data_IF_574331861405
#
_entry.id   IF_574331861405
#
_cell.length_a   1.000
_cell.length_b   1.000
_cell.length_c   1.000
_cell.angle_alpha   90.00
_cell.angle_beta   90.00
_cell.angle_gamma   90.00
#
_symmetry.space_group_name_H-M   'P 1'
#
loop_
_entity.id
_entity.type
_entity.pdbx_description
1 polymer ?
#
# COMPACT_ATOMS: atom_id res chain seq x y z
N UNK A 1 24.79 -1.14 26.19
CA UNK A 1 24.57 -2.06 24.55
C UNK A 1 26.15 -3.06 24.41
N UNK A 2 26.05 -4.06 24.10
CA UNK A 2 27.28 -4.31 23.90
C UNK A 2 27.68 -4.93 21.97
N UNK A 3 29.17 -4.72 21.54
CA UNK A 3 29.48 -4.30 20.51
C UNK A 3 28.83 -5.54 19.68
N UNK A 4 28.31 -6.72 20.13
CA UNK A 4 28.07 -7.98 19.35
C UNK A 4 26.19 -7.58 18.91
N UNK A 5 25.02 -7.25 20.17
CA UNK A 5 23.90 -6.47 19.17
C UNK A 5 23.59 -5.49 18.58
N UNK A 6 25.27 -4.77 18.25
CA UNK A 6 24.74 -3.87 17.23
C UNK A 6 25.57 -4.55 16.06
N UNK A 7 26.24 -5.64 16.05
CA UNK A 7 26.57 -6.23 15.08
C UNK A 7 24.97 -7.20 14.34
N UNK A 8 24.63 -8.01 14.75
CA UNK A 8 23.16 -8.53 14.90
C UNK A 8 22.56 -8.14 14.29
N UNK A 9 22.15 -6.62 14.61
CA UNK A 9 21.15 -5.24 14.16
C UNK A 9 21.53 -4.84 12.81
N UNK A 10 22.73 -5.08 12.46
CA UNK A 10 23.35 -4.32 11.50
C UNK A 10 23.32 -5.64 10.24
N UNK A 11 23.42 -6.71 10.40
CA UNK A 11 23.60 -8.36 10.02
C UNK A 11 22.04 -8.23 9.74
N UNK A 12 21.18 -8.40 10.38
CA UNK A 12 19.25 -8.26 9.58
C UNK A 12 18.93 -7.59 8.86
N UNK A 13 19.91 -6.21 9.10
CA UNK A 13 19.35 -4.81 8.36
C UNK A 13 19.76 -5.12 7.12
N UNK A 14 20.52 -5.44 6.26
CA UNK A 14 21.67 -6.19 5.27
C UNK A 14 21.14 -7.36 4.87
N UNK A 15 21.00 -8.52 5.32
CA UNK A 15 19.50 -9.61 5.39
C UNK A 15 18.52 -9.34 4.63
N UNK A 16 17.81 -8.19 5.31
CA UNK A 16 16.51 -7.44 5.09
C UNK A 16 16.40 -6.97 3.51
N UNK A 17 17.79 -5.98 3.30
CA UNK A 17 17.74 -5.11 2.13
C UNK A 17 18.05 -5.68 0.87
N UNK A 18 18.59 -6.76 1.06
CA UNK A 18 18.72 -8.30 -0.13
C UNK A 18 17.62 -9.29 -0.23
N UNK A 19 16.52 -9.03 0.39
CA UNK A 19 15.57 -10.00 0.26
C UNK A 19 14.20 -8.82 -0.03
N UNK A 20 14.41 -7.17 -0.11
CA UNK A 20 13.54 -6.83 -0.69
C UNK A 20 13.77 -6.31 -2.06
N UNK A 21 12.88 -6.90 -3.56
CA UNK A 21 12.73 -6.58 -4.33
C UNK A 21 13.12 -5.57 -4.83
N UNK A 22 14.46 -5.11 -5.28
CA UNK A 22 14.90 -3.55 -6.35
C UNK A 22 13.50 -3.20 -6.77
N UNK A 23 13.08 -2.17 -5.91
CA UNK A 23 11.57 -1.40 -6.06
C UNK A 23 11.71 -0.61 -8.05
N UNK A 24 11.16 -1.83 -8.77
CA UNK A 24 11.52 -2.08 -9.94
C UNK A 24 10.68 -0.76 -10.02
N UNK A 25 11.20 0.40 -11.19
CA UNK A 25 10.60 1.24 -11.59
C UNK A 25 9.94 1.29 -12.70
N UNK A 26 8.19 1.23 -13.28
CA UNK A 26 7.15 1.35 -13.96
C UNK A 26 8.42 1.65 -15.29
N UNK A 27 8.57 1.41 -16.19
CA UNK A 27 8.85 1.55 -17.96
C UNK A 27 8.25 2.63 -18.24
N UNK A 28 6.94 2.76 -17.61
CA UNK A 28 6.08 4.20 -17.97
C UNK A 28 5.56 4.48 -16.95
N UNK A 29 6.15 5.66 -16.12
CA UNK A 29 5.64 6.46 -15.15
C UNK A 29 4.36 6.88 -15.25
N UNK A 30 4.16 7.86 -16.51
CA UNK A 30 3.17 8.54 -17.05
C UNK A 30 1.88 7.46 -16.48
N UNK A 31 2.03 6.22 -17.61
CA UNK A 31 0.70 5.37 -17.33
C UNK A 31 0.19 4.63 -15.90
N UNK A 32 1.18 4.81 -15.12
CA UNK A 32 1.48 4.13 -13.68
C UNK A 32 0.27 5.16 -13.24
N UNK A 33 1.17 6.34 -13.13
CA UNK A 33 0.53 7.58 -12.30
C UNK A 33 -1.09 8.03 -12.87
N UNK A 34 -1.08 7.89 -14.48
CA UNK A 34 -2.85 8.12 -14.11
C UNK A 34 -3.45 7.06 -14.20
N UNK A 35 -2.91 5.79 -14.34
CA UNK A 35 -4.25 4.89 -13.42
C UNK A 35 -4.15 4.87 -12.43
N UNK A 36 -3.43 5.13 -11.35
CA UNK A 36 -3.75 5.43 -9.95
C UNK A 36 -4.11 6.57 -9.99
N UNK A 37 -4.55 7.44 -10.82
CA UNK A 37 -5.28 8.67 -10.27
C UNK A 37 -6.82 8.81 -10.65
N UNK A 38 -6.82 7.89 -12.20
CA UNK A 38 -8.18 7.82 -12.19
C UNK A 38 -8.89 6.39 -11.71
N UNK A 39 -8.48 5.64 -11.17
CA UNK A 39 -8.65 4.53 -10.62
C UNK A 39 -9.29 5.40 -8.39
N UNK A 40 -8.14 6.32 -8.22
CA UNK A 40 -8.63 6.17 -6.87
C UNK A 40 -8.69 8.33 -6.61
N UNK A 41 -8.68 8.76 -7.60
CA UNK A 41 -9.25 10.18 -7.42
C UNK A 41 -10.61 10.62 -7.22
N UNK A 42 -11.63 9.46 -7.56
CA UNK A 42 -13.37 10.06 -6.72
C UNK A 42 -13.14 9.51 -5.24
N UNK A 43 -12.73 8.61 -4.58
CA UNK A 43 -12.55 8.24 -3.54
C UNK A 43 -12.46 9.43 -2.13
N UNK A 44 -11.72 10.58 -2.83
CA UNK A 44 -11.86 11.65 -1.40
C UNK A 44 -13.15 11.89 -1.43
N UNK A 45 -14.16 11.60 -2.26
CA UNK A 45 -15.68 12.19 -2.54
C UNK A 45 -16.52 11.02 -2.54
N UNK A 46 -15.96 9.98 -2.25
CA UNK A 46 -17.13 8.74 -2.21
C UNK A 46 -17.19 8.11 -0.73
N UNK A 47 -15.72 8.18 -0.11
CA UNK A 47 -15.60 7.72 1.01
C UNK A 47 -16.05 8.39 2.28
N UNK A 48 -17.18 9.08 2.19
CA UNK A 48 -17.92 9.43 3.39
C UNK A 48 -18.39 8.29 4.62
N UNK A 49 -18.17 8.76 5.86
CA UNK A 49 -18.80 8.24 6.84
C UNK A 49 -17.57 7.32 8.05
N UNK A 50 -16.84 7.69 7.82
CA UNK A 50 -15.30 6.76 8.72
C UNK A 50 -14.84 5.49 8.08
N UNK A 51 -13.75 5.19 9.24
CA UNK A 51 -12.54 4.19 8.24
C UNK A 51 -13.50 2.49 7.68
N UNK A 52 -14.76 1.92 8.37
CA UNK A 52 -15.19 1.19 8.40
C UNK A 52 -16.15 1.36 6.77
N UNK A 53 -16.95 2.02 6.11
CA UNK A 53 -16.92 2.71 4.81
C UNK A 53 -15.83 2.54 4.27
N UNK A 54 -14.62 3.15 4.08
CA UNK A 54 -13.33 3.08 3.29
C UNK A 54 -13.07 1.54 3.08
N UNK A 55 -12.82 0.95 3.78
CA UNK A 55 -12.93 -0.64 3.87
C UNK A 55 -13.51 -1.01 3.06
N UNK A 56 -14.85 -0.98 3.01
CA UNK A 56 -15.76 -1.33 2.16
C UNK A 56 -16.01 -0.98 0.73
N UNK A 57 -15.71 0.67 0.35
CA UNK A 57 -15.73 0.54 -0.43
C UNK A 57 -14.43 0.36 -1.55
N UNK A 58 -13.12 0.14 -0.62
CA UNK A 58 -11.81 -0.30 -1.03
C UNK A 58 -12.13 -2.07 -2.03
N UNK A 59 -12.86 -2.99 -0.82
CA UNK A 59 -12.93 -3.88 -0.80
C UNK A 59 -13.97 -4.49 -2.21
N UNK A 60 -15.11 -3.45 -2.61
CA UNK A 60 -15.69 -3.69 -3.35
C UNK A 60 -14.75 -3.34 -4.83
N UNK A 61 -13.86 -2.00 -5.02
CA UNK A 61 -13.45 -1.76 -6.14
C UNK A 61 -12.55 -2.74 -6.33
N UNK A 62 -11.54 -2.31 -5.26
CA UNK A 62 -10.11 -3.44 -5.70
C UNK A 62 -9.99 -5.03 -5.43
N UNK A 63 -11.12 -5.61 -4.76
CA UNK A 63 -11.40 -7.29 -5.03
C UNK A 63 -12.28 -7.16 -5.99
N UNK A 64 -13.64 -6.29 -5.63
CA UNK A 64 -14.84 -7.16 -6.79
C UNK A 64 -14.59 -6.57 -8.03
N UNK A 65 -14.60 -5.10 -8.28
CA UNK A 65 -15.13 -4.53 -9.17
C UNK A 65 -13.56 -4.61 -10.41
N UNK A 66 -12.46 -4.31 -9.64
CA UNK A 66 -10.87 -4.57 -10.73
C UNK A 66 -10.10 -5.85 -10.64
N UNK A 67 -10.87 -6.82 -9.21
CA UNK A 67 -10.12 -8.23 -9.15
C UNK A 67 -7.94 -7.75 -8.76
N UNK A 68 -7.76 -6.82 -8.22
CA UNK A 68 -6.64 -6.14 -7.65
C UNK A 68 -5.81 -6.87 -7.02
N UNK A 69 -6.88 -7.44 -5.83
CA UNK A 69 -6.62 -8.12 -4.91
C UNK A 69 -7.60 -9.15 -4.86
N UNK A 70 -6.83 -10.33 -3.79
CA UNK A 70 -7.82 -12.14 -3.54
C UNK A 70 -8.43 -11.09 -2.65
N UNK A 71 -9.99 -11.59 -2.01
CA UNK A 71 -9.65 -11.64 -0.80
C UNK A 71 -8.96 -12.48 0.52
N UNK A 72 -8.09 -12.72 0.32
CA UNK A 72 -6.98 -13.51 1.46
C UNK A 72 -5.83 -12.42 1.61
N UNK A 73 -5.53 -11.71 0.51
CA UNK A 73 -4.57 -10.63 0.14
C UNK A 73 -5.46 -9.40 0.87
N UNK A 74 -6.56 -8.92 0.47
CA UNK A 74 -7.23 -7.78 0.92
C UNK A 74 -7.16 -8.06 2.75
N UNK A 75 -7.60 -9.03 3.18
CA UNK A 75 -7.59 -9.47 4.24
C UNK A 75 -6.06 -9.14 5.56
N UNK A 76 -5.02 -9.38 4.49
CA UNK A 76 -3.51 -9.68 5.19
C UNK A 76 -3.47 -7.96 5.03
N UNK A 77 -3.57 -7.51 3.98
CA UNK A 77 -3.44 -6.00 4.21
C UNK A 77 -4.30 -5.13 5.58
N UNK A 78 -5.29 -5.68 5.53
CA UNK A 78 -6.28 -4.96 6.37
C UNK A 78 -5.79 -4.97 7.63
N UNK A 79 -5.25 -6.77 8.11
CA UNK A 79 -4.86 -6.65 9.73
C UNK A 79 -2.87 -5.80 9.69
N UNK A 80 -2.47 -6.14 8.51
CA UNK A 80 -0.98 -5.26 8.83
C UNK A 80 -1.60 -3.87 8.78
N UNK A 81 -2.81 -3.38 8.18
CA UNK A 81 -2.85 -1.94 8.71
C UNK A 81 -3.34 -1.34 10.35
N UNK A 82 -3.95 -2.25 10.19
CA UNK A 82 -4.50 -2.04 11.98
C UNK A 82 -3.76 -2.08 13.00
N UNK A 83 -2.37 -3.08 12.35
CA UNK A 83 -1.45 -3.06 13.72
C UNK A 83 -0.66 -1.91 13.68
N UNK A 84 -0.20 -1.27 12.32
CA UNK A 84 0.36 -0.08 12.46
C UNK A 84 -0.34 1.21 12.85
N UNK A 85 0.60 2.34 13.84
CA UNK A 85 -0.41 3.42 13.86
C UNK A 85 -0.36 4.55 12.92
N UNK A 86 -1.16 5.32 13.36
CA UNK A 86 -2.16 6.04 12.14
C UNK A 86 -3.38 5.37 11.38
N UNK A 87 -3.77 6.54 10.44
CA UNK A 87 -5.05 6.17 9.46
C UNK A 87 -4.58 5.28 9.13
N UNK A 88 -5.82 3.96 9.62
CA UNK A 88 -5.57 2.47 8.42
C UNK A 88 -5.88 2.73 7.42
N UNK A 89 -7.09 3.46 6.76
CA UNK A 89 -7.69 3.74 5.28
C UNK A 89 -6.62 4.37 4.51
N UNK A 90 -5.80 5.06 5.29
CA UNK A 90 -5.01 5.78 4.01
C UNK A 90 -3.80 4.53 3.80
N UNK A 91 -3.39 3.89 4.82
CA UNK A 91 -2.25 2.41 5.19
C UNK A 91 -2.47 1.46 4.34
N UNK A 92 -3.90 1.89 3.97
CA UNK A 92 -4.41 0.83 3.45
C UNK A 92 -4.30 0.57 1.88
N UNK A 93 -5.03 2.11 1.35
CA UNK A 93 -4.89 2.43 0.02
C UNK A 93 -3.99 2.78 -0.47
N UNK A 94 -2.51 3.05 0.54
CA UNK A 94 -0.80 3.08 0.11
C UNK A 94 -0.28 1.61 -0.44
N UNK A 95 -1.13 0.85 0.41
CA UNK A 95 -0.18 -0.85 0.43
C UNK A 95 -0.82 -1.15 -0.62
N UNK A 96 -2.59 -0.89 -0.80
CA UNK A 96 -3.06 -1.68 -2.10
C UNK A 96 -2.12 -0.75 -3.71
N UNK A 97 -2.10 0.59 -4.05
CA UNK A 97 -1.92 0.97 -4.70
C UNK A 97 0.11 0.69 -5.14
N UNK A 98 1.02 0.20 -3.78
CA UNK A 98 1.93 -0.25 -3.99
C UNK A 98 2.18 -1.77 -4.36
N UNK A 99 1.20 -2.41 -4.21
CA UNK A 99 1.23 -3.56 -4.59
C UNK A 99 1.18 -4.02 -5.83
N UNK A 100 0.13 -2.85 -6.77
CA UNK A 100 -0.66 -2.61 -7.99
C UNK A 100 0.47 -2.45 -8.97
N UNK A 101 1.09 -1.13 -8.75
CA UNK A 101 2.00 -0.45 -9.40
C UNK A 101 3.10 0.10 -9.37
N UNK A 102 3.76 -0.25 -7.86
CA UNK A 102 5.03 0.33 -7.21
C UNK A 102 4.59 1.63 -6.65
N UNK A 103 5.92 2.09 -6.06
CA UNK A 103 5.94 3.06 -4.94
C UNK A 103 5.41 4.32 -5.82
N UNK A 104 6.05 4.57 -6.67
CA UNK A 104 5.27 5.93 -7.36
C UNK A 104 3.43 5.95 -6.90
N UNK A 105 2.76 4.97 -7.77
CA UNK A 105 1.76 4.65 -7.58
C UNK A 105 0.92 4.85 -6.30
N UNK A 106 1.83 4.23 -5.20
CA UNK A 106 1.40 4.15 -3.79
C UNK A 106 1.53 5.68 -3.29
N UNK A 107 2.74 6.76 -3.42
CA UNK A 107 2.77 7.87 -3.22
C UNK A 107 1.40 8.66 -4.20
N UNK A 108 1.45 8.38 -5.19
CA UNK A 108 0.31 9.65 -5.74
C UNK A 108 -1.15 9.20 -5.36
N UNK A 109 -1.50 8.06 -5.20
CA UNK A 109 -2.45 7.57 -4.25
C UNK A 109 -2.77 8.30 -2.86
N UNK A 110 -1.35 8.61 -2.23
CA UNK A 110 -1.74 8.81 -1.08
C UNK A 110 -1.47 10.78 -1.13
N UNK A 111 -1.05 10.77 -2.02
CA UNK A 111 -1.15 12.71 -1.70
C UNK A 111 -2.57 13.00 -2.21
N UNK A 112 -3.70 12.31 -3.21
CA UNK A 112 -4.90 12.42 -3.54
C UNK A 112 -5.81 11.86 -2.63
N UNK A 113 -5.67 11.14 -1.36
CA UNK A 113 -6.41 10.77 -0.50
C UNK A 113 -6.36 11.36 0.73
#
# INVERSE_FOLDING_TARGET
MSRSARKAVVDVFHSLQDRFPKLEWSANVKRVVLETLVKNGDLGFTCFGGPAVHFQVYHKRFVETHGWLSEPVFQELFAVTQALSGPASTKMLYCINLRRNGFLAAVSAFLIW
#
